data_IF_760779423827
#
_entry.id   IF_760779423827
#
_cell.length_a   1.000
_cell.length_b   1.000
_cell.length_c   1.000
_cell.angle_alpha   90.00
_cell.angle_beta   90.00
_cell.angle_gamma   90.00
#
_symmetry.space_group_name_H-M   'P 1'
#
loop_
_entity.id
_entity.type
_entity.pdbx_description
1 polymer ?
#
# COMPACT_ATOMS: atom_id res chain seq x y z
N UNK A 1 -3.37 -5.44 53.63
CA UNK A 1 -3.51 -6.40 52.53
C UNK A 1 -4.82 -6.58 52.03
N UNK A 2 -6.30 -6.54 52.18
CA UNK A 2 -7.46 -6.24 51.68
C UNK A 2 -8.00 -5.00 50.84
N UNK A 3 -7.60 -4.10 51.38
CA UNK A 3 -7.25 -2.77 50.32
C UNK A 3 -6.60 -3.24 48.58
N UNK A 4 -5.51 -3.79 48.91
CA UNK A 4 -4.47 -4.53 48.03
C UNK A 4 -5.00 -4.88 47.12
N UNK A 5 -5.71 -5.80 47.62
CA UNK A 5 -6.44 -7.15 46.58
C UNK A 5 -7.72 -6.61 45.73
N UNK A 6 -8.00 -5.54 46.69
CA UNK A 6 -8.85 -4.75 45.88
C UNK A 6 -8.54 -4.02 44.53
N UNK A 7 -7.85 -2.69 45.16
CA UNK A 7 -6.80 -2.13 43.89
C UNK A 7 -6.19 -3.03 42.78
N UNK A 8 -5.38 -4.36 43.08
CA UNK A 8 -5.01 -4.96 41.65
C UNK A 8 -6.06 -5.58 40.92
N UNK A 9 -7.47 -6.17 41.80
CA UNK A 9 -8.74 -6.18 40.74
C UNK A 9 -9.54 -4.92 40.49
N UNK A 10 -9.60 -3.97 40.85
CA UNK A 10 -9.63 -2.81 40.17
C UNK A 10 -8.98 -2.59 38.59
N UNK A 11 -7.13 -2.35 39.09
CA UNK A 11 -6.65 -2.48 38.24
C UNK A 11 -6.20 -3.52 37.04
N UNK A 12 -6.99 -4.73 37.38
CA UNK A 12 -7.04 -5.75 36.44
C UNK A 12 -8.08 -5.55 34.82
N UNK A 13 -9.14 -4.88 35.56
CA UNK A 13 -9.81 -4.73 34.79
C UNK A 13 -9.68 -3.88 33.08
N UNK A 14 -9.14 -2.87 33.46
CA UNK A 14 -8.72 -1.86 32.11
C UNK A 14 -7.39 -2.20 31.42
N UNK A 15 -6.78 -3.46 32.41
CA UNK A 15 -5.82 -4.17 31.25
C UNK A 15 -6.16 -5.29 30.62
N UNK A 16 -7.23 -5.75 31.06
CA UNK A 16 -7.80 -6.84 30.43
C UNK A 16 -8.86 -6.30 28.90
N UNK A 17 -9.14 -5.02 29.16
CA UNK A 17 -9.47 -4.32 28.29
C UNK A 17 -8.97 -4.00 27.05
N UNK A 18 -7.79 -3.02 27.40
CA UNK A 18 -6.88 -3.04 26.41
C UNK A 18 -6.02 -4.06 25.68
N UNK A 19 -6.04 -5.11 26.32
CA UNK A 19 -5.53 -6.61 25.86
C UNK A 19 -6.54 -7.21 24.96
N UNK A 20 -7.92 -7.58 25.23
CA UNK A 20 -8.67 -7.37 24.18
C UNK A 20 -9.16 -6.82 23.04
N UNK A 21 -8.72 -5.34 23.58
CA UNK A 21 -8.89 -4.72 22.44
C UNK A 21 -7.76 -4.81 21.20
N UNK A 22 -6.56 -5.02 21.58
CA UNK A 22 -5.39 -5.47 20.69
C UNK A 22 -4.97 -6.77 20.09
N UNK A 23 -6.05 -8.08 21.06
CA UNK A 23 -6.27 -8.76 20.19
C UNK A 23 -6.93 -8.88 18.95
N UNK A 24 -7.90 -8.35 19.35
CA UNK A 24 -9.45 -8.34 18.20
C UNK A 24 -8.51 -7.44 16.77
N UNK A 25 -7.84 -6.21 16.90
CA UNK A 25 -7.46 -5.71 16.13
C UNK A 25 -6.15 -6.06 15.66
N UNK A 26 -5.61 -6.97 16.61
CA UNK A 26 -4.13 -7.59 15.59
C UNK A 26 -4.91 -8.24 15.05
N UNK A 27 -6.03 -9.97 15.49
CA UNK A 27 -6.39 -10.68 14.71
C UNK A 27 -7.79 -10.30 13.80
N UNK A 28 -7.61 -8.81 13.09
CA UNK A 28 -8.37 -8.29 12.21
C UNK A 28 -7.49 -8.00 11.20
N UNK A 29 -6.37 -7.68 11.17
CA UNK A 29 -4.74 -7.51 10.02
C UNK A 29 -4.36 -8.69 9.47
N UNK A 30 -5.17 -9.03 8.41
CA UNK A 30 -4.71 -10.60 7.70
C UNK A 30 -3.60 -10.66 6.99
N UNK A 31 -3.24 -9.12 6.02
CA UNK A 31 -2.50 -9.28 5.17
C UNK A 31 -1.19 -7.96 5.47
N UNK A 32 -0.40 -8.00 5.10
CA UNK A 32 0.44 -6.41 4.90
C UNK A 32 0.01 -5.26 4.75
N UNK A 33 -1.11 -5.35 3.85
CA UNK A 33 -1.62 -4.13 2.99
C UNK A 33 -2.89 -3.78 4.24
N UNK A 34 -3.46 -4.55 4.58
CA UNK A 34 -4.15 -4.12 6.43
C UNK A 34 -3.11 -3.78 7.12
N UNK A 35 -2.34 -3.99 7.56
CA UNK A 35 -1.24 -3.16 7.93
C UNK A 35 -0.61 -2.31 7.95
N UNK A 36 -0.91 -1.76 6.50
CA UNK A 36 -0.51 -0.63 6.33
C UNK A 36 -1.15 0.43 6.12
N UNK A 37 -2.41 0.47 5.66
CA UNK A 37 -3.69 1.03 5.90
C UNK A 37 -3.89 0.80 7.33
N UNK A 38 -3.86 0.34 8.27
CA UNK A 38 -4.37 0.26 10.02
C UNK A 38 -3.73 1.55 10.20
N UNK A 39 -2.62 1.44 9.82
CA UNK A 39 -1.08 2.36 10.53
C UNK A 39 -0.42 3.60 10.14
N UNK A 40 -1.58 4.05 8.90
CA UNK A 40 -2.15 5.47 8.31
C UNK A 40 -3.32 5.86 8.98
N UNK A 41 -4.46 5.08 8.56
CA UNK A 41 -5.50 5.90 8.98
C UNK A 41 -5.75 5.64 10.77
N UNK A 42 -5.79 4.98 11.47
CA UNK A 42 -5.92 4.74 13.10
C UNK A 42 -5.56 5.58 13.80
N UNK A 43 -5.88 6.31 14.37
CA UNK A 43 -6.00 7.04 15.34
C UNK A 43 -4.61 6.31 16.91
N UNK A 44 -5.18 5.30 17.35
CA UNK A 44 -4.70 4.36 18.48
C UNK A 44 -4.33 3.49 17.85
N UNK A 45 -2.66 3.12 17.43
CA UNK A 45 -1.71 2.02 17.14
C UNK A 45 -1.56 0.91 17.76
N UNK A 46 -1.52 -0.07 17.56
CA UNK A 46 -0.53 -1.39 17.86
C UNK A 46 0.81 -0.25 18.47
N UNK A 47 1.52 -0.70 19.65
CA UNK A 47 2.53 -0.47 19.60
C UNK A 47 3.79 -0.99 19.22
N UNK A 48 4.52 -0.05 18.65
CA UNK A 48 5.68 0.00 17.32
C UNK A 48 4.81 -0.35 15.96
N UNK A 49 4.07 -0.41 15.78
CA UNK A 49 3.98 0.27 13.87
C UNK A 49 3.75 1.55 14.07
N UNK A 50 4.74 1.56 12.84
CA UNK A 50 4.76 2.81 12.20
C UNK A 50 3.89 3.95 11.28
N UNK A 51 3.68 4.93 11.26
CA UNK A 51 2.63 5.33 10.28
C UNK A 51 3.09 4.72 8.75
N UNK A 52 2.43 4.30 8.16
CA UNK A 52 2.78 4.46 6.45
C UNK A 52 3.12 5.65 5.47
N UNK A 53 2.56 6.63 5.60
CA UNK A 53 3.91 7.73 5.11
C UNK A 53 4.70 8.20 5.83
N UNK A 54 5.43 7.72 7.30
CA UNK A 54 6.58 8.03 7.32
C UNK A 54 7.58 6.95 7.03
N UNK A 55 7.18 5.17 6.74
CA UNK A 55 7.52 4.25 5.85
C UNK A 55 7.86 4.58 4.04
N UNK A 56 7.46 5.45 3.96
CA UNK A 56 7.24 5.69 2.35
C UNK A 56 7.71 6.84 2.19
N UNK A 57 8.37 8.30 3.66
CA UNK A 57 8.91 9.61 3.37
C UNK A 57 8.20 10.26 2.71
N UNK A 58 6.21 10.09 2.56
CA UNK A 58 5.90 11.03 2.16
C UNK A 58 5.51 12.20 3.44
N UNK A 59 5.80 13.79 3.05
CA UNK A 59 4.90 14.70 3.67
C UNK A 59 3.73 14.60 4.21
N UNK A 60 2.96 13.96 3.50
CA UNK A 60 1.64 14.21 4.01
C UNK A 60 1.01 12.75 4.74
N UNK A 61 0.04 12.54 5.66
CA UNK A 61 -0.02 11.75 6.09
C UNK A 61 -1.52 11.94 6.29
N UNK A 62 -2.29 10.60 6.21
CA UNK A 62 -4.09 10.84 6.97
C UNK A 62 -4.01 11.63 8.45
N UNK A 63 -5.46 12.70 8.06
CA UNK A 63 -5.97 13.41 9.05
C UNK A 63 -6.99 12.89 9.67
N UNK A 64 -7.53 12.86 10.25
CA UNK A 64 -9.04 12.25 10.75
C UNK A 64 -9.53 13.24 11.17
N UNK A 65 -9.11 14.88 11.21
CA UNK A 65 -9.78 15.67 11.50
C UNK A 65 -10.51 16.45 10.57
N UNK A 66 -9.24 16.07 9.19
CA UNK A 66 -10.18 16.38 8.11
C UNK A 66 -11.46 15.70 7.30
N UNK A 67 -11.99 16.62 6.86
CA UNK A 67 -13.79 16.25 6.56
C UNK A 67 -13.25 15.34 4.92
N UNK A 68 -11.81 15.08 4.61
CA UNK A 68 -11.70 14.57 2.75
C UNK A 68 -12.12 13.12 2.97
N UNK A 69 -11.88 12.55 3.98
CA UNK A 69 -12.23 11.14 4.58
C UNK A 69 -10.63 10.30 3.61
N UNK A 70 -9.82 10.83 2.93
CA UNK A 70 -8.95 10.14 2.12
C UNK A 70 -7.61 10.75 2.52
N UNK A 71 -6.55 10.58 2.14
CA UNK A 71 -5.22 11.12 1.71
C UNK A 71 -4.59 10.42 0.30
N UNK A 72 -3.67 11.46 0.29
CA UNK A 72 -2.60 10.58 -1.09
C UNK A 72 -1.20 10.87 -0.76
N UNK A 73 -0.40 9.86 -0.69
CA UNK A 73 0.54 9.72 0.52
C UNK A 73 1.49 10.03 -1.24
N UNK A 74 2.80 10.37 -0.78
CA UNK A 74 3.37 10.67 -2.20
C UNK A 74 4.82 9.91 -1.56
N UNK A 75 5.13 8.97 -2.94
CA UNK A 75 6.05 8.05 -2.41
C UNK A 75 7.38 8.70 -3.16
N UNK A 76 8.68 8.87 -1.98
CA UNK A 76 9.82 9.42 -1.88
C UNK A 76 10.84 8.55 -1.37
N UNK A 77 10.81 7.49 -1.83
CA UNK A 77 12.08 6.55 -1.92
C UNK A 77 13.33 7.02 -2.59
N UNK A 78 14.19 6.46 -2.34
CA UNK A 78 15.11 6.58 -3.56
C UNK A 78 15.14 5.56 -4.99
N UNK A 79 14.31 4.94 -5.40
CA UNK A 79 14.00 3.74 -5.59
C UNK A 79 13.58 4.01 -7.23
N UNK A 80 13.44 5.48 -6.89
CA UNK A 80 12.54 6.29 -7.93
C UNK A 80 13.62 6.74 -9.47
N UNK A 81 13.65 6.48 -10.53
CA UNK A 81 14.35 7.38 -11.47
C UNK A 81 13.40 8.29 -11.68
N UNK A 82 14.46 9.49 -12.21
CA UNK A 82 13.32 10.65 -12.66
C UNK A 82 12.48 11.44 -13.40
N UNK A 83 12.16 9.76 -14.47
CA UNK A 83 11.20 10.09 -14.78
C UNK A 83 10.00 8.63 -14.44
N UNK A 84 10.23 8.54 -13.49
CA UNK A 84 9.14 7.81 -12.57
C UNK A 84 8.70 8.45 -11.52
N UNK A 85 7.42 8.49 -10.86
CA UNK A 85 7.12 8.97 -9.70
C UNK A 85 6.12 7.66 -9.38
N UNK A 86 5.74 7.69 -8.07
CA UNK A 86 4.43 6.80 -7.45
C UNK A 86 3.55 7.78 -5.85
N UNK A 87 2.24 7.29 -5.52
CA UNK A 87 2.01 7.77 -5.08
C UNK A 87 1.09 6.54 -4.39
N UNK A 88 0.30 6.87 -3.54
CA UNK A 88 -0.62 5.92 -2.57
C UNK A 88 -1.99 6.55 -2.11
N UNK A 89 -3.59 6.41 -3.06
CA UNK A 89 -3.98 6.75 -2.54
C UNK A 89 -5.13 5.91 -1.01
N UNK A 90 -5.77 6.11 0.09
CA UNK A 90 -5.46 5.67 1.09
C UNK A 90 -7.11 6.35 1.51
N UNK A 91 -8.23 5.70 2.14
CA UNK A 91 -9.31 6.15 2.75
C UNK A 91 -9.87 5.24 4.08
N UNK A 92 -10.66 5.57 4.86
CA UNK A 92 -11.58 5.69 5.78
C UNK A 92 -12.26 4.26 5.48
N UNK A 93 -12.54 3.84 4.35
CA UNK A 93 -13.29 2.71 3.79
C UNK A 93 -12.48 1.38 3.56
N UNK A 94 -10.93 1.38 4.15
CA UNK A 94 -9.56 0.83 3.77
C UNK A 94 -9.73 0.38 2.26
N UNK A 95 -9.88 1.31 1.39
CA UNK A 95 -9.30 1.05 0.16
C UNK A 95 -7.79 1.75 -0.05
N UNK A 96 -7.06 0.83 -0.84
CA UNK A 96 -5.77 1.44 -0.83
C UNK A 96 -5.25 1.03 -2.45
N UNK A 97 -5.01 2.41 -3.29
CA UNK A 97 -4.11 2.53 -4.77
C UNK A 97 -3.02 2.47 -4.26
N UNK A 98 -2.01 1.65 -4.80
CA UNK A 98 -1.12 2.17 -4.80
C UNK A 98 -0.25 2.35 -6.54
N UNK A 99 0.10 3.27 -7.15
CA UNK A 99 -0.02 3.75 -8.06
C UNK A 99 1.34 4.31 -8.78
N UNK A 100 2.09 3.45 -9.54
CA UNK A 100 3.33 3.70 -10.29
C UNK A 100 3.08 4.51 -11.75
N UNK A 101 3.85 5.36 -11.57
CA UNK A 101 3.77 6.29 -12.97
C UNK A 101 5.17 6.15 -13.43
N UNK A 102 5.26 5.77 -15.08
CA UNK A 102 6.95 5.93 -15.61
C UNK A 102 6.47 6.88 -17.35
N UNK A 103 7.17 8.19 -17.27
CA UNK A 103 7.06 9.03 -18.36
C UNK A 103 7.63 8.19 -19.75
N UNK A 104 7.08 8.39 -20.54
CA UNK A 104 7.09 7.94 -22.38
C UNK A 104 7.75 8.94 -22.81
N UNK A 105 8.39 9.12 -24.23
CA UNK A 105 8.95 10.29 -24.48
C UNK A 105 7.99 11.03 -25.39
N UNK A 106 6.73 10.29 -25.13
CA UNK A 106 5.18 11.21 -26.11
C UNK A 106 4.96 11.85 -25.26
N UNK A 107 4.84 11.85 -24.13
CA UNK A 107 4.20 12.36 -23.47
C UNK A 107 3.34 11.60 -22.65
N UNK A 108 3.26 10.27 -22.60
CA UNK A 108 2.54 9.15 -22.22
C UNK A 108 3.10 9.01 -21.11
N UNK A 109 1.88 8.36 -20.37
CA UNK A 109 2.19 7.87 -19.22
C UNK A 109 1.92 6.55 -19.19
N UNK A 110 2.97 5.61 -18.75
CA UNK A 110 3.07 4.19 -18.48
C UNK A 110 2.21 3.89 -17.12
N UNK A 111 1.08 3.62 -16.92
CA UNK A 111 -0.24 3.49 -15.21
C UNK A 111 0.46 2.31 -14.94
N UNK A 112 1.36 1.33 -13.73
CA UNK A 112 0.96 0.32 -12.99
C UNK A 112 0.05 0.62 -11.47
N UNK A 113 -0.73 0.05 -11.30
CA UNK A 113 -2.05 0.46 -10.21
C UNK A 113 -2.09 -1.11 -9.45
N UNK A 114 -2.07 -0.75 -8.27
CA UNK A 114 -2.67 -1.77 -7.36
C UNK A 114 -3.60 -1.61 -6.50
N UNK A 115 -4.71 -2.23 -7.01
CA UNK A 115 -5.75 -1.95 -6.51
C UNK A 115 -6.01 -2.51 -5.29
N UNK A 116 -6.61 -2.29 -3.97
CA UNK A 116 -6.55 -3.33 -2.94
C UNK A 116 -7.59 -3.04 -2.20
N UNK A 117 -8.58 -4.37 -2.44
CA UNK A 117 -10.26 -4.38 -1.92
C UNK A 117 -10.66 -5.89 -1.17
N UNK A 118 -10.99 -5.80 0.12
CA UNK A 118 -11.34 -7.02 0.51
C UNK A 118 -10.45 -7.92 0.52
N UNK A 119 -9.41 -7.99 0.86
CA UNK A 119 -8.40 -8.60 0.78
C UNK A 119 -7.65 -9.47 -0.56
N UNK A 120 -7.91 -8.79 -1.36
CA UNK A 120 -7.26 -9.15 -2.78
C UNK A 120 -6.65 -7.86 -3.24
N UNK A 121 -6.02 -7.95 -3.86
CA UNK A 121 -5.17 -6.91 -4.78
C UNK A 121 -5.07 -7.23 -6.22
N UNK A 122 -5.94 -5.81 -7.40
CA UNK A 122 -5.82 -6.00 -8.72
C UNK A 122 -4.99 -5.42 -9.25
N UNK A 123 -4.34 -6.05 -10.19
CA UNK A 123 -3.10 -5.29 -10.66
C UNK A 123 -3.65 -4.94 -11.78
N UNK A 124 -3.72 -3.51 -12.30
CA UNK A 124 -4.09 -2.67 -13.36
C UNK A 124 -3.02 -1.93 -14.26
N UNK A 125 -2.78 -2.73 -15.68
CA UNK A 125 -1.90 -1.52 -16.37
C UNK A 125 -2.64 -1.06 -17.64
N UNK A 126 -1.86 0.56 -17.53
CA UNK A 126 -2.56 1.04 -18.65
C UNK A 126 -1.54 2.18 -18.85
N UNK A 127 -1.93 2.89 -20.30
CA UNK A 127 -1.48 4.18 -20.94
C UNK A 127 -2.28 5.17 -20.77
N UNK A 128 -1.57 6.08 -19.96
CA UNK A 128 -2.17 7.54 -20.53
C UNK A 128 -1.99 8.45 -21.49
N UNK A 129 -2.38 8.82 -22.33
CA UNK A 129 -1.94 10.16 -23.40
C UNK A 129 -1.94 11.34 -23.00
N UNK A 130 -1.60 12.39 -24.03
CA UNK A 130 -1.59 14.00 -23.15
C UNK A 130 -2.72 14.33 -23.08
N UNK A 131 -4.32 13.75 -23.21
CA UNK A 131 -5.46 13.94 -23.41
C UNK A 131 -5.92 13.28 -22.29
N UNK A 132 -5.22 12.70 -21.14
CA UNK A 132 -5.63 11.60 -20.05
C UNK A 132 -6.59 10.60 -20.57
N UNK A 133 -6.14 9.74 -21.80
CA UNK A 133 -6.95 9.08 -22.06
C UNK A 133 -6.41 7.74 -22.29
N UNK A 134 -7.68 6.72 -21.71
CA UNK A 134 -6.61 5.36 -21.01
C UNK A 134 -6.51 4.67 -22.62
N UNK A 135 -5.29 3.88 -22.38
CA UNK A 135 -5.38 3.23 -23.63
C UNK A 135 -5.25 1.89 -22.65
N UNK A 136 -5.73 0.88 -22.61
CA UNK A 136 -5.31 -0.66 -22.14
C UNK A 136 -5.39 -1.27 -23.16
N UNK A 137 -5.37 -1.84 -24.06
CA UNK A 137 -5.91 -2.63 -25.30
C UNK A 137 -3.89 -2.99 -25.20
N UNK A 138 -3.89 -4.51 -25.23
CA UNK A 138 -2.49 -5.23 -25.09
C UNK A 138 -1.59 -5.04 -26.31
N UNK A 139 -2.10 -4.71 -27.62
CA UNK A 139 -1.18 -4.94 -28.97
C UNK A 139 -0.71 -3.33 -28.97
N UNK A 140 -1.63 -2.28 -28.81
CA UNK A 140 -1.33 -0.87 -28.16
C UNK A 140 -0.54 -0.58 -27.31
N UNK A 141 -0.85 -1.15 -26.07
CA UNK A 141 0.52 -0.67 -25.13
C UNK A 141 1.90 -1.06 -25.38
N UNK A 142 1.88 -2.50 -26.17
CA UNK A 142 3.24 -3.09 -26.70
C UNK A 142 3.90 -2.45 -27.55
N UNK A 143 3.36 -1.86 -28.45
CA UNK A 143 3.62 -0.84 -29.89
C UNK A 143 4.23 0.19 -29.13
N UNK A 144 3.39 0.81 -28.04
CA UNK A 144 4.10 2.69 -27.60
C UNK A 144 4.92 1.90 -26.65
N UNK A 145 5.09 0.86 -25.71
CA UNK A 145 6.84 0.24 -24.79
C UNK A 145 7.66 -0.17 -26.08
N UNK A 146 7.57 -0.64 -27.02
CA UNK A 146 8.37 -0.37 -28.59
C UNK A 146 9.08 0.60 -28.72
N UNK A 147 8.39 1.50 -29.08
CA UNK A 147 8.74 2.90 -29.75
C UNK A 147 9.43 3.78 -28.65
N UNK A 148 9.68 3.02 -27.18
CA UNK A 148 10.40 3.64 -26.18
C UNK A 148 11.69 2.85 -25.91
N UNK A 149 11.44 1.87 -26.94
CA UNK A 149 13.05 0.61 -26.87
C UNK A 149 12.81 -0.18 -25.20
N UNK A 150 11.39 -0.51 -25.13
CA UNK A 150 10.76 -1.11 -24.14
C UNK A 150 9.93 -2.46 -24.40
N UNK A 151 9.69 -3.05 -23.86
CA UNK A 151 9.45 -4.33 -24.35
C UNK A 151 8.60 -5.14 -23.05
N UNK A 152 8.18 -6.14 -23.72
CA UNK A 152 6.82 -6.98 -22.74
C UNK A 152 7.81 -7.46 -21.13
N UNK A 153 9.23 -8.15 -21.70
CA UNK A 153 9.90 -8.25 -20.09
C UNK A 153 10.28 -7.33 -19.37
N UNK A 154 10.83 -5.93 -20.19
CA UNK A 154 11.03 -4.69 -19.42
C UNK A 154 9.28 -4.52 -18.04
N UNK A 155 8.73 -4.29 -18.99
CA UNK A 155 7.22 -4.43 -18.24
C UNK A 155 6.64 -5.81 -16.76
N UNK A 156 7.13 -6.76 -17.23
CA UNK A 156 6.93 -7.73 -16.56
C UNK A 156 7.80 -7.24 -14.99
N UNK A 157 9.09 -7.13 -15.47
CA UNK A 157 10.32 -6.74 -14.39
C UNK A 157 9.96 -5.70 -13.78
N UNK A 158 9.53 -4.63 -14.32
CA UNK A 158 9.20 -3.69 -13.67
C UNK A 158 7.73 -3.74 -12.28
N UNK A 159 7.01 -3.94 -13.35
CA UNK A 159 5.73 -4.69 -12.57
C UNK A 159 6.19 -5.41 -11.16
N UNK A 160 7.08 -6.56 -11.50
CA UNK A 160 7.35 -7.14 -10.13
C UNK A 160 8.11 -6.17 -9.44
N UNK A 161 9.13 -5.27 -9.08
CA UNK A 161 9.99 -4.28 -8.52
C UNK A 161 9.22 -3.48 -8.29
N UNK A 162 8.07 -2.55 -8.78
CA UNK A 162 7.00 -2.11 -8.05
C UNK A 162 6.02 -2.97 -6.75
N UNK A 163 5.62 -4.01 -7.24
CA UNK A 163 4.92 -4.93 -6.12
C UNK A 163 5.86 -5.15 -5.45
N UNK A 164 7.16 -5.74 -5.12
CA UNK A 164 7.92 -6.53 -3.98
C UNK A 164 9.16 -5.23 -3.67
N UNK A 165 9.82 -4.60 -4.43
CA UNK A 165 10.53 -3.60 -3.53
C UNK A 165 10.14 -2.25 -3.82
N UNK A 166 9.19 -1.87 -4.15
CA UNK A 166 8.34 -0.72 -3.98
C UNK A 166 7.44 -0.67 -2.70
N UNK A 167 6.32 -1.76 -3.06
CA UNK A 167 4.99 -1.58 -2.40
C UNK A 167 5.59 -2.07 -0.83
N UNK A 168 5.70 -3.27 -1.24
CA UNK A 168 6.27 -4.46 -0.07
C UNK A 168 7.30 -4.22 0.87
N UNK A 169 8.53 -4.04 0.40
CA UNK A 169 9.70 -4.33 0.90
C UNK A 169 9.90 -3.33 1.99
N UNK A 170 9.61 -1.56 2.01
CA UNK A 170 9.86 -0.79 2.66
C UNK A 170 8.38 -1.02 4.10
N UNK A 171 7.48 -1.65 3.76
CA UNK A 171 6.80 -2.21 4.69
C UNK A 171 7.22 -3.16 5.97
N UNK A 172 7.77 -4.42 4.75
CA UNK A 172 8.54 -5.47 5.76
C UNK A 172 9.71 -5.04 6.76
N UNK A 173 10.49 -3.77 5.84
CA UNK A 173 11.79 -3.56 6.80
C UNK A 173 11.43 -2.61 7.98
N UNK A 174 10.32 -2.09 8.15
CA UNK A 174 9.97 -1.11 9.10
C UNK A 174 8.86 -0.94 9.63
N UNK A 175 7.93 -1.25 9.02
CA UNK A 175 6.63 -1.42 9.67
C UNK A 175 5.51 -2.77 10.28
N UNK A 176 6.20 -3.60 9.41
CA UNK A 176 5.28 -5.04 9.13
C UNK A 176 5.97 -5.60 10.78
N UNK A 177 5.06 -6.39 11.43
CA UNK A 177 5.22 -6.96 12.45
C UNK A 177 5.03 -8.80 12.42
N UNK A 178 4.62 -8.86 11.34
CA UNK A 178 4.24 -10.46 11.25
C UNK A 178 4.21 -10.89 9.93
N UNK A 179 4.03 -10.16 9.09
CA UNK A 179 4.04 -10.86 7.53
C UNK A 179 5.49 -10.17 6.69
N UNK A 180 5.70 -11.13 5.80
CA UNK A 180 7.53 -10.95 5.63
C UNK A 180 6.99 -11.81 3.64
N UNK A 181 7.76 -11.46 2.70
CA UNK A 181 7.74 -12.18 1.54
C UNK A 181 7.36 -13.34 1.91
N UNK A 182 7.80 -14.38 2.37
CA UNK A 182 7.67 -15.51 3.02
C UNK A 182 6.03 -15.66 3.34
N UNK A 183 5.62 -15.02 4.09
CA UNK A 183 4.01 -14.86 4.57
C UNK A 183 3.38 -13.54 4.22
N UNK A 184 2.42 -13.83 3.42
CA UNK A 184 1.32 -12.84 3.16
C UNK A 184 0.30 -12.58 3.47
N UNK A 185 -0.30 -13.17 4.51
CA UNK A 185 -1.13 -13.75 5.16
C UNK A 185 -2.20 -14.04 4.17
N UNK A 186 -3.31 -13.65 3.53
CA UNK A 186 -4.85 -14.01 3.00
C UNK A 186 -4.44 -12.86 1.94
N UNK A 187 -3.49 -12.31 1.72
CA UNK A 187 -3.49 -11.68 0.42
C UNK A 187 -3.58 -12.10 -0.69
N UNK A 188 -4.72 -12.33 -1.47
CA UNK A 188 -4.77 -12.61 -3.11
C UNK A 188 -4.26 -11.69 -4.09
N UNK A 189 -3.74 -12.44 -5.36
CA UNK A 189 -2.74 -11.19 -6.02
C UNK A 189 -3.76 -11.52 -7.32
N UNK A 190 -4.10 -10.88 -7.77
CA UNK A 190 -5.31 -10.87 -9.36
C UNK A 190 -3.72 -10.21 -10.59
N UNK A 191 -3.00 -11.09 -11.43
CA UNK A 191 -2.57 -10.75 -12.14
C UNK A 191 -2.81 -9.96 -13.60
N UNK A 192 -2.51 -9.01 -13.72
CA UNK A 192 -3.08 -8.50 -15.61
C UNK A 192 -2.87 -9.30 -16.43
N UNK A 193 -3.48 -9.47 -17.26
CA UNK A 193 -3.89 -10.16 -18.49
C UNK A 193 -2.35 -9.56 -19.34
N UNK A 194 -2.43 -8.67 -19.49
CA UNK A 194 -1.02 -7.72 -19.99
C UNK A 194 -0.06 -8.81 -19.57
N UNK A 195 0.48 -9.12 -18.33
CA UNK A 195 1.28 -10.01 -17.94
C UNK A 195 1.36 -11.16 -17.95
N UNK A 196 0.34 -11.94 -18.12
CA UNK A 196 -0.12 -14.02 -18.63
C UNK A 196 0.42 -14.10 -19.66
#
# INVERSE_FOLDING_TARGET
MKYLKIIIGFLSIPVMVIVGWYMVTYTSLKNPIDEMIYSEITRFKIVGVPEYSYVVNSPVSYDVTDNNHFTILNYRLKNLNKNESAYIYIDDLKKFIFTYQFNLIDNKVLIIEYSYQLADIEKTIYIKDENNIRIAEYDNILKLLSENNLNKEWLRNRSNFVFHDMLLQPWFEKGSQRYSFEDLGNLKIEESELLK
#
